data_IF_225135621506
#
_entry.id   IF_225135621506
#
_cell.length_a   1.000
_cell.length_b   1.000
_cell.length_c   1.000
_cell.angle_alpha   90.00
_cell.angle_beta   90.00
_cell.angle_gamma   90.00
#
_symmetry.space_group_name_H-M   'P 1'
#
loop_
_entity.id
_entity.type
_entity.pdbx_description
1 polymer ?
#
# COMPACT_ATOMS: atom_id res chain seq x y z
N UNK A 1 -13.61 -13.15 23.24
CA UNK A 1 -12.91 -14.53 22.02
C UNK A 1 -12.35 -13.79 20.86
N UNK A 2 -13.00 -12.26 20.84
CA UNK A 2 -12.55 -11.80 19.16
C UNK A 2 -11.42 -11.35 19.16
N UNK A 3 -10.60 -10.96 19.95
CA UNK A 3 -9.19 -10.58 19.92
C UNK A 3 -8.10 -11.48 19.30
N UNK A 4 -8.58 -12.65 19.58
CA UNK A 4 -7.57 -14.48 19.09
C UNK A 4 -7.92 -14.32 17.96
N UNK A 5 -8.76 -13.82 17.13
CA UNK A 5 -9.30 -13.90 15.78
C UNK A 5 -8.34 -12.62 14.72
N UNK A 6 -8.82 -11.87 15.57
CA UNK A 6 -8.57 -10.53 14.57
C UNK A 6 -6.76 -10.76 14.42
N UNK A 7 -5.75 -10.69 15.25
CA UNK A 7 -4.71 -10.93 14.89
C UNK A 7 -3.72 -11.52 13.87
N UNK A 8 -4.69 -12.98 13.69
CA UNK A 8 -4.18 -14.15 12.52
C UNK A 8 -4.86 -13.36 11.38
N UNK A 9 -5.95 -12.98 11.08
CA UNK A 9 -6.31 -12.59 9.91
C UNK A 9 -5.65 -11.21 9.62
N UNK A 10 -5.52 -10.30 10.69
CA UNK A 10 -3.96 -8.66 10.60
C UNK A 10 -2.94 -9.19 10.14
N UNK A 11 -2.30 -10.20 10.42
CA UNK A 11 -0.87 -10.51 9.97
C UNK A 11 -1.31 -11.30 8.43
N UNK A 12 -2.05 -12.21 8.26
CA UNK A 12 -1.92 -12.46 6.88
C UNK A 12 -2.87 -11.48 6.31
N UNK A 13 -3.48 -10.36 6.20
CA UNK A 13 -3.49 -9.11 5.31
C UNK A 13 -2.57 -8.34 5.11
N UNK A 14 -1.84 -7.89 6.24
CA UNK A 14 -0.66 -7.44 6.35
C UNK A 14 1.01 -7.73 5.27
N UNK A 15 0.78 -9.27 4.94
CA UNK A 15 0.87 -10.16 4.35
C UNK A 15 0.27 -10.21 3.00
N UNK A 16 0.23 -10.12 2.38
CA UNK A 16 -1.11 -10.16 1.10
C UNK A 16 0.06 -9.48 0.19
N UNK A 17 0.10 -10.06 -1.06
CA UNK A 17 0.60 -9.58 -2.35
C UNK A 17 -0.02 -7.82 -2.41
N UNK A 18 -1.00 -7.72 -1.69
CA UNK A 18 -1.87 -5.88 -2.21
C UNK A 18 -0.76 -5.22 -1.16
N UNK A 19 -0.85 -5.60 -0.28
CA UNK A 19 0.03 -4.66 1.04
C UNK A 19 1.33 -4.96 0.77
N UNK A 20 1.96 -6.05 0.51
CA UNK A 20 3.36 -6.01 -0.09
C UNK A 20 3.47 -5.01 -1.47
N UNK A 21 2.50 -4.57 -2.28
CA UNK A 21 2.87 -4.00 -3.26
C UNK A 21 2.92 -2.54 -3.10
N UNK A 22 2.20 -1.97 -2.26
CA UNK A 22 1.74 -0.62 -1.88
C UNK A 22 3.14 -0.29 -0.95
N UNK A 23 3.52 -1.14 0.05
CA UNK A 23 4.75 -0.97 0.12
C UNK A 23 5.95 0.04 -0.36
N UNK A 24 5.79 -0.92 -1.61
CA UNK A 24 7.05 -0.63 -2.84
C UNK A 24 7.04 0.89 -3.22
N UNK A 25 5.76 1.79 -3.08
CA UNK A 25 5.73 3.07 -3.15
C UNK A 25 6.43 4.08 -1.90
N UNK A 26 6.44 3.33 -0.88
CA UNK A 26 7.03 4.47 0.32
C UNK A 26 6.77 3.40 1.81
N UNK A 27 7.13 3.97 2.62
CA UNK A 27 7.23 3.55 4.15
C UNK A 27 5.19 3.63 4.72
N UNK A 28 4.78 2.68 4.73
CA UNK A 28 3.91 3.00 5.66
C UNK A 28 3.63 3.40 7.09
N UNK A 29 2.71 4.08 7.36
CA UNK A 29 2.85 4.84 8.98
C UNK A 29 4.22 5.16 9.44
N UNK A 30 5.33 5.71 8.63
CA UNK A 30 6.44 6.92 8.89
C UNK A 30 7.52 5.41 8.62
N UNK A 31 7.06 3.93 8.79
CA UNK A 31 8.08 2.75 8.58
C UNK A 31 8.17 2.09 9.63
N UNK A 32 8.07 2.63 11.26
CA UNK A 32 8.35 1.51 12.62
C UNK A 32 7.14 2.13 12.88
N UNK A 33 5.84 1.65 12.09
CA UNK A 33 4.38 1.34 12.43
C UNK A 33 4.18 -0.40 13.25
N UNK A 34 3.70 -0.83 14.04
CA UNK A 34 2.90 -1.88 14.46
C UNK A 34 2.49 -1.94 13.01
N UNK A 35 1.99 -3.31 13.28
CA UNK A 35 0.75 -3.81 12.02
C UNK A 35 -0.41 -2.98 12.21
N UNK A 36 -0.87 -3.30 13.09
CA UNK A 36 -2.07 -2.27 13.36
C UNK A 36 -2.13 -1.22 12.59
N UNK A 37 -1.00 -0.17 13.08
CA UNK A 37 -0.98 1.27 12.95
C UNK A 37 -1.14 1.48 11.10
N UNK A 38 -0.05 0.33 10.61
CA UNK A 38 -0.53 0.12 9.38
C UNK A 38 -1.39 -0.31 8.35
N UNK A 39 -2.48 -1.01 9.22
CA UNK A 39 -3.47 -1.46 8.57
C UNK A 39 -4.38 -0.08 8.58
N UNK A 40 -4.39 0.21 9.68
CA UNK A 40 -5.65 1.67 10.02
C UNK A 40 -4.74 2.64 8.84
N UNK A 41 -3.66 3.19 8.58
CA UNK A 41 -3.51 3.87 7.61
C UNK A 41 -3.68 3.44 5.99
N UNK A 42 -4.14 2.32 6.10
CA UNK A 42 -4.63 1.75 4.84
C UNK A 42 -5.84 1.95 4.31
N UNK A 43 -6.10 1.47 5.76
CA UNK A 43 -8.09 1.62 6.04
C UNK A 43 -8.88 3.06 6.07
N UNK A 44 -7.71 4.16 6.37
CA UNK A 44 -8.46 5.90 5.94
C UNK A 44 -8.21 6.31 4.40
N UNK A 45 -7.63 4.85 3.63
CA UNK A 45 -7.83 5.40 2.45
C UNK A 45 -6.80 6.38 1.81
N UNK A 46 -6.01 7.11 2.43
CA UNK A 46 -5.01 8.01 2.22
C UNK A 46 -4.01 7.90 1.73
N UNK A 47 -3.12 7.00 2.22
CA UNK A 47 -2.17 6.26 1.70
C UNK A 47 -2.50 6.01 0.44
N UNK A 48 -3.57 5.25 0.41
CA UNK A 48 -3.46 4.43 -1.43
C UNK A 48 -4.55 5.39 -2.15
N UNK A 49 -4.71 6.74 -1.49
CA UNK A 49 -4.83 7.32 -2.56
C UNK A 49 -3.53 8.39 -3.21
N UNK A 50 -2.94 8.12 -2.24
CA UNK A 50 -1.48 8.87 -3.14
C UNK A 50 -1.11 7.72 -3.74
N UNK A 51 -0.86 6.33 -3.69
CA UNK A 51 -0.14 5.71 -4.37
C UNK A 51 -1.05 5.95 -5.58
N UNK A 52 -1.69 5.49 -5.69
CA UNK A 52 -2.94 6.04 -7.38
C UNK A 52 -2.64 7.43 -8.11
N UNK A 53 -2.32 8.43 -6.93
CA UNK A 53 -1.56 9.40 -8.01
C UNK A 53 -0.37 9.58 -8.57
N UNK A 54 0.38 8.45 -7.43
CA UNK A 54 1.74 8.21 -7.93
C UNK A 54 2.06 7.70 -9.69
N UNK A 55 0.97 6.66 -9.01
CA UNK A 55 0.37 5.80 -10.87
C UNK A 55 0.41 6.51 -11.61
N UNK A 56 -0.97 7.39 -11.60
CA UNK A 56 -1.03 8.43 -12.84
C UNK A 56 0.29 9.14 -13.16
N UNK A 57 0.61 9.98 -12.69
CA UNK A 57 1.61 10.74 -12.80
C UNK A 57 3.07 10.03 -13.38
N UNK A 58 3.10 8.80 -13.08
CA UNK A 58 3.86 7.97 -13.82
C UNK A 58 3.37 7.56 -15.10
N UNK A 59 2.24 7.09 -15.37
CA UNK A 59 1.78 6.65 -16.13
C UNK A 59 1.52 8.00 -17.38
N UNK A 60 1.70 8.92 -17.26
CA UNK A 60 1.16 9.78 -17.91
C UNK A 60 2.54 10.84 -18.25
N UNK A 61 3.61 10.86 -17.48
CA UNK A 61 4.92 10.51 -17.64
C UNK A 61 5.76 9.85 -18.91
N UNK A 62 5.46 8.69 -18.52
CA UNK A 62 5.31 7.28 -19.37
C UNK A 62 4.88 7.52 -21.39
N UNK A 63 3.25 8.16 -20.85
CA UNK A 63 3.08 8.23 -22.39
C UNK A 63 3.20 9.60 -22.83
N UNK A 64 3.84 11.02 -22.10
CA UNK A 64 4.38 12.02 -22.47
C UNK A 64 6.19 11.78 -23.41
N UNK A 65 6.62 10.59 -22.38
CA UNK A 65 8.34 10.26 -23.06
C UNK A 65 7.98 9.10 -23.98
N UNK A 66 7.26 8.60 -24.46
CA UNK A 66 7.02 7.24 -25.52
C UNK A 66 8.06 6.38 -24.73
N UNK A 67 7.75 5.81 -23.53
CA UNK A 67 8.76 4.84 -23.48
C UNK A 67 7.14 3.52 -22.78
N UNK A 68 7.25 2.46 -23.11
CA UNK A 68 6.87 1.24 -22.69
C UNK A 68 7.04 0.82 -21.38
N UNK A 69 5.89 0.94 -20.47
CA UNK A 69 6.23 0.69 -18.81
C UNK A 69 6.19 -0.83 -19.50
N UNK A 70 7.08 -1.90 -19.43
CA UNK A 70 6.86 -3.02 -19.12
C UNK A 70 5.97 -3.71 -17.50
N UNK A 71 5.45 -4.18 -17.17
CA UNK A 71 4.97 -4.87 -16.10
C UNK A 71 5.78 -6.17 -16.36
#
# INVERSE_FOLDING_TARGET
MENEIFTPLLEQFMSSPLVTWVKTFGPLAGGNGTNLEEYVALVDGVYLNEVMLQMYEKLWACGQLGISISV
#
